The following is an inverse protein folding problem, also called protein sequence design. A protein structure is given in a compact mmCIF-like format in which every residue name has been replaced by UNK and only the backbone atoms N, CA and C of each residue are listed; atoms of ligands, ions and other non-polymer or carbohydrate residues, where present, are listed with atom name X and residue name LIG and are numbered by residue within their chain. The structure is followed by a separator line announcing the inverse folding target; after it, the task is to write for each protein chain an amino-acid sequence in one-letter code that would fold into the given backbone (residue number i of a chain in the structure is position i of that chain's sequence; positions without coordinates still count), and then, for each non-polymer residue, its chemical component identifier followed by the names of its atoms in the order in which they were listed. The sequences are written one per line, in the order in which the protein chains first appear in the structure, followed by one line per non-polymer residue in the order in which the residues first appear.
data_IF_063110616058
#
_entry.id   IF_063110616058
#
_cell.length_a   1.000
_cell.length_b   1.000
_cell.length_c   1.000
_cell.angle_alpha   90.00
_cell.angle_beta   90.00
_cell.angle_gamma   90.00
#
_symmetry.space_group_name_H-M   'P 1'
#
loop_
_entity.id
_entity.type
_entity.pdbx_description
1 polymer ?
#
# COMPACT_ATOMS: atom_id res chain seq x y z
N UNK A 1 -42.42 9.21 7.00
CA UNK A 1 -42.90 8.11 8.26
C UNK A 1 -43.62 7.09 7.74
N UNK A 2 -43.10 5.53 7.95
CA UNK A 2 -43.65 4.60 8.04
C UNK A 2 -42.52 3.29 8.11
N UNK A 3 -42.87 3.14 9.75
CA UNK A 3 -42.52 2.30 10.35
C UNK A 3 -42.14 0.56 10.08
N UNK A 4 -41.14 -0.14 10.06
CA UNK A 4 -40.75 -1.12 10.33
C UNK A 4 -39.26 -1.43 10.92
N UNK A 5 -39.47 -2.06 12.50
CA UNK A 5 -38.22 -2.44 13.05
C UNK A 5 -38.27 -3.62 13.47
N UNK A 6 -37.59 -4.51 12.22
CA UNK A 6 -37.11 -5.73 12.26
C UNK A 6 -35.53 -6.09 13.51
N UNK A 7 -36.54 -6.23 14.58
CA UNK A 7 -35.88 -7.11 15.69
C UNK A 7 -35.86 -8.38 15.25
N UNK A 8 -34.43 -9.15 14.87
CA UNK A 8 -34.40 -10.84 14.86
C UNK A 8 -33.03 -10.45 15.79
N UNK A 9 -33.03 -11.17 17.37
CA UNK A 9 -32.46 -11.07 17.92
C UNK A 9 -32.10 -13.05 17.48
N UNK A 10 -30.94 -13.39 17.23
CA UNK A 10 -31.01 -15.17 17.54
C UNK A 10 -29.66 -15.07 17.98
N UNK A 11 -29.34 -15.81 18.96
CA UNK A 11 -28.38 -16.68 19.67
C UNK A 11 -28.11 -17.49 19.40
N UNK A 12 -26.96 -18.30 18.31
CA UNK A 12 -26.44 -19.75 18.56
C UNK A 12 -25.15 -19.33 18.72
N UNK A 13 -25.16 -19.41 19.86
CA UNK A 13 -24.03 -20.23 20.89
C UNK A 13 -23.65 -21.23 20.64
N UNK A 14 -22.74 -21.85 20.24
CA UNK A 14 -22.03 -22.98 19.29
C UNK A 14 -20.90 -23.29 18.46
N UNK A 15 -20.18 -23.87 19.57
CA UNK A 15 -18.71 -24.41 19.27
C UNK A 15 -18.81 -25.83 18.69
N UNK A 16 -18.48 -26.23 17.30
CA UNK A 16 -18.18 -27.65 16.84
C UNK A 16 -16.93 -27.72 15.77
N UNK A 17 -15.82 -27.93 15.67
CA UNK A 17 -14.70 -28.96 15.73
C UNK A 17 -15.64 -29.56 14.75
N UNK A 18 -14.86 -29.52 13.46
CA UNK A 18 -15.00 -30.50 12.23
C UNK A 18 -13.85 -30.84 11.34
N UNK A 19 -12.85 -31.88 12.18
CA UNK A 19 -12.22 -32.08 10.97
C UNK A 19 -12.52 -33.28 9.36
N UNK A 20 -11.81 -32.74 8.95
CA UNK A 20 -11.64 -34.46 7.88
C UNK A 20 -12.70 -34.72 7.01
N UNK A 21 -12.80 -34.69 5.72
CA UNK A 21 -13.28 -35.80 4.35
C UNK A 21 -14.75 -36.37 4.10
N UNK A 22 -14.40 -35.65 2.91
CA UNK A 22 -15.28 -36.02 1.51
C UNK A 22 -16.80 -35.82 1.32
N UNK A 23 -17.37 -35.98 0.69
CA UNK A 23 -17.62 -35.61 -0.73
C UNK A 23 -18.95 -35.42 -1.24
N UNK A 24 -19.38 -35.03 -2.52
CA UNK A 24 -20.69 -34.55 -3.24
C UNK A 24 -21.99 -34.08 -2.71
N UNK A 25 -22.15 -32.43 -3.36
CA UNK A 25 -23.13 -32.14 -4.70
C UNK A 25 -22.89 -30.85 -5.79
N UNK A 26 -23.20 -30.81 -6.72
CA UNK A 26 -23.31 -30.12 -7.82
C UNK A 26 -24.38 -29.40 -7.52
N UNK A 27 -24.46 -27.80 -7.53
CA UNK A 27 -24.74 -27.39 -9.55
C UNK A 27 -24.05 -26.21 -9.72
N UNK A 28 -23.56 -26.17 -10.72
CA UNK A 28 -24.09 -25.59 -12.06
C UNK A 28 -23.73 -24.07 -12.36
N UNK A 29 -23.40 -23.81 -13.29
CA UNK A 29 -22.46 -22.40 -13.71
C UNK A 29 -23.10 -21.32 -13.74
N UNK A 30 -22.94 -20.39 -14.61
CA UNK A 30 -22.05 -19.44 -15.35
C UNK A 30 -21.63 -18.01 -14.73
N UNK A 31 -20.15 -18.36 -15.74
CA UNK A 31 -19.17 -16.86 -15.87
C UNK A 31 -18.45 -16.31 -14.97
N UNK A 32 -16.84 -15.98 -15.37
CA UNK A 32 -16.06 -15.03 -15.51
C UNK A 32 -14.70 -15.63 -14.54
N UNK A 33 -14.26 -16.03 -15.63
CA UNK A 33 -12.65 -15.63 -15.95
C UNK A 33 -12.21 -14.63 -16.02
N UNK A 34 -11.36 -14.40 -14.38
CA UNK A 34 -10.10 -14.00 -14.60
C UNK A 34 -9.61 -14.07 -13.18
N UNK A 35 -9.04 -14.47 -13.11
CA UNK A 35 -7.75 -14.89 -12.09
C UNK A 35 -6.94 -13.73 -11.84
N UNK A 36 -6.89 -12.66 -11.43
CA UNK A 36 -6.18 -11.92 -10.85
C UNK A 36 -4.93 -12.36 -10.04
N UNK A 37 -4.42 -13.36 -10.37
CA UNK A 37 -3.08 -14.13 -10.09
C UNK A 37 -2.46 -12.96 -9.65
N UNK A 38 -2.26 -12.57 -8.29
CA UNK A 38 -1.19 -11.89 -7.35
C UNK A 38 0.09 -12.09 -7.98
N UNK A 39 0.59 -12.02 -8.93
CA UNK A 39 2.30 -12.12 -9.62
C UNK A 39 2.65 -10.48 -8.97
N UNK A 40 3.37 -10.92 -8.06
CA UNK A 40 4.49 -9.60 -7.23
C UNK A 40 5.42 -9.63 -8.46
N UNK A 41 5.51 -8.99 -9.31
CA UNK A 41 6.41 -9.20 -10.17
C UNK A 41 7.88 -8.77 -9.33
N UNK A 42 8.86 -10.32 -9.79
CA UNK A 42 10.04 -10.14 -9.17
C UNK A 42 10.86 -8.85 -9.02
N UNK A 43 12.11 -8.25 -8.68
CA UNK A 43 12.55 -7.03 -8.39
C UNK A 43 13.09 -7.15 -9.25
N UNK A 44 13.09 -6.37 -10.65
CA UNK A 44 14.04 -6.07 -11.69
C UNK A 44 15.12 -5.16 -11.15
N UNK A 45 16.09 -5.45 -10.09
CA UNK A 45 17.30 -4.91 -9.96
C UNK A 45 17.43 -4.63 -10.96
N UNK A 46 17.08 -2.44 -11.35
CA UNK A 46 18.29 -2.03 -12.67
C UNK A 46 19.22 -1.27 -11.50
N UNK A 47 20.42 -2.20 -11.36
CA UNK A 47 21.54 -1.26 -10.81
C UNK A 47 21.72 0.06 -11.87
N UNK A 48 21.08 1.03 -10.89
CA UNK A 48 21.78 2.27 -11.54
C UNK A 48 22.75 3.35 -11.56
N UNK A 49 24.30 2.65 -11.71
CA UNK A 49 25.15 2.69 -11.17
C UNK A 49 25.75 4.35 -10.82
N UNK A 50 25.97 4.55 -9.75
CA UNK A 50 26.17 6.36 -9.36
C UNK A 50 27.14 6.81 -10.38
N UNK A 51 26.22 8.36 -10.51
CA UNK A 51 27.51 9.25 -10.73
C UNK A 51 27.78 9.90 -9.20
N UNK A 52 28.91 9.78 -9.23
CA UNK A 52 29.88 10.77 -8.35
C UNK A 52 29.74 12.41 -8.20
N UNK A 53 28.46 13.34 -8.21
CA UNK A 53 28.50 14.58 -8.37
C UNK A 53 27.79 15.37 -7.61
N UNK A 54 27.60 15.19 -6.89
CA UNK A 54 27.17 16.32 -5.75
C UNK A 54 25.48 16.81 -5.77
N UNK A 55 24.61 16.02 -6.36
CA UNK A 55 23.13 16.91 -6.69
C UNK A 55 22.73 15.71 -6.28
N UNK A 56 21.53 16.17 -5.16
CA UNK A 56 20.91 15.13 -4.59
C UNK A 56 19.51 14.52 -5.00
N UNK A 57 19.47 13.35 -5.37
CA UNK A 57 18.51 12.75 -6.19
C UNK A 57 16.91 13.05 -6.31
N UNK A 58 16.95 14.05 -7.15
CA UNK A 58 15.40 14.82 -7.16
C UNK A 58 14.13 14.20 -6.56
N UNK A 59 13.93 12.80 -6.89
CA UNK A 59 13.02 11.91 -6.31
C UNK A 59 13.29 12.28 -4.68
N UNK A 60 14.19 12.04 -4.18
CA UNK A 60 14.40 11.75 -2.51
C UNK A 60 14.52 13.39 -2.04
N UNK A 61 14.75 14.06 -2.85
CA UNK A 61 14.01 15.74 -2.26
C UNK A 61 12.66 15.33 -1.97
N UNK A 62 11.38 15.14 -3.56
CA UNK A 62 10.29 15.67 -3.74
C UNK A 62 9.50 14.33 -2.56
N UNK A 63 10.14 13.35 -2.19
CA UNK A 63 9.88 12.15 -0.82
C UNK A 63 9.73 13.06 0.53
N UNK A 64 11.04 13.79 0.58
CA UNK A 64 11.69 14.46 2.13
C UNK A 64 10.39 15.39 2.16
N UNK A 65 10.09 16.18 1.07
CA UNK A 65 9.22 17.44 1.26
C UNK A 65 7.38 16.82 1.02
N UNK A 66 7.39 15.59 0.51
CA UNK A 66 5.77 15.09 0.76
C UNK A 66 5.53 14.81 2.31
N UNK A 67 7.20 13.89 2.96
CA UNK A 67 6.98 13.25 4.05
C UNK A 67 6.93 14.74 5.44
N UNK A 68 7.30 15.57 4.77
CA UNK A 68 7.15 16.83 6.08
C UNK A 68 5.75 17.62 5.80
N UNK A 69 5.23 17.66 4.72
CA UNK A 69 3.97 18.01 4.57
C UNK A 69 3.17 17.23 5.16
N UNK A 70 3.18 15.91 5.10
CA UNK A 70 2.22 14.89 5.55
C UNK A 70 2.63 15.11 7.20
N UNK A 71 3.82 14.98 7.96
CA UNK A 71 4.09 15.30 9.52
C UNK A 71 3.48 16.35 9.80
N UNK A 72 3.56 17.56 9.38
CA UNK A 72 2.74 18.86 9.48
C UNK A 72 1.57 18.67 9.51
N UNK A 73 0.59 18.04 9.20
CA UNK A 73 -0.85 17.42 8.57
C UNK A 73 -1.32 16.49 8.36
N UNK A 74 -1.11 15.49 9.12
CA UNK A 74 -1.25 13.84 9.13
C UNK A 74 -2.54 13.62 8.78
N UNK A 75 -3.72 14.30 8.82
CA UNK A 75 -5.22 14.25 8.55
C UNK A 75 -5.49 14.44 6.81
N UNK A 76 -4.62 15.26 6.34
CA UNK A 76 -4.71 15.65 5.01
C UNK A 76 -3.87 14.97 4.48
N UNK A 77 -3.03 13.83 4.56
CA UNK A 77 -1.83 12.70 4.11
C UNK A 77 -2.29 13.00 2.15
N UNK A 78 -3.65 12.24 2.48
CA UNK A 78 -3.84 11.56 0.90
C UNK A 78 -4.50 13.14 -0.43
N UNK A 79 -4.96 14.28 0.66
CA UNK A 79 -5.10 15.76 0.00
C UNK A 79 -3.52 16.15 -0.64
N UNK A 80 -2.40 16.15 0.36
CA UNK A 80 -1.02 16.44 0.44
C UNK A 80 -0.61 15.69 -1.08
N UNK A 81 -0.50 14.14 -0.84
CA UNK A 81 -0.31 13.42 -1.50
C UNK A 81 -0.72 13.78 -3.52
N UNK A 82 -2.06 13.88 -3.51
CA UNK A 82 -2.17 14.63 -4.59
C UNK A 82 -2.38 15.57 -5.08
N UNK A 83 -1.99 16.60 -4.36
CA UNK A 83 -1.28 17.79 -4.63
C UNK A 83 0.26 17.68 -5.06
N UNK A 84 0.46 17.02 -4.99
CA UNK A 84 2.05 16.70 -5.65
C UNK A 84 2.02 15.13 -6.53
N UNK A 85 0.55 15.19 -7.05
CA UNK A 85 0.52 14.38 -8.03
C UNK A 85 0.82 13.06 -7.80
N UNK A 86 0.90 12.53 -6.88
CA UNK A 86 0.95 10.87 -6.13
C UNK A 86 -0.29 10.46 -5.98
N UNK A 87 -0.30 9.31 -5.36
CA UNK A 87 -1.01 8.82 -4.71
C UNK A 87 -0.10 7.73 -3.45
N UNK A 88 -1.01 7.30 -2.40
CA UNK A 88 -0.18 6.65 -1.18
C UNK A 88 0.45 5.44 -2.12
N UNK A 89 0.07 4.34 -2.84
CA UNK A 89 0.70 3.04 -3.59
C UNK A 89 1.95 3.92 -4.25
N UNK A 90 1.66 4.60 -4.91
CA UNK A 90 3.08 5.74 -6.11
C UNK A 90 4.54 5.76 -4.46
N UNK A 91 3.63 6.88 -3.22
CA UNK A 91 4.16 7.50 -2.32
C UNK A 91 5.37 6.10 -1.73
N UNK A 92 4.66 4.99 -1.50
CA UNK A 92 5.29 4.46 -0.83
C UNK A 92 5.99 3.28 -1.64
N UNK A 93 5.58 3.21 -3.13
CA UNK A 93 6.69 2.86 -3.87
C UNK A 93 7.59 3.56 -4.13
N UNK A 94 7.64 5.10 -3.56
CA UNK A 94 9.33 5.76 -3.96
C UNK A 94 9.92 5.62 -3.02
N UNK A 95 9.35 5.53 -1.62
CA UNK A 95 9.88 5.24 -0.09
C UNK A 95 10.37 4.19 -0.21
N UNK A 96 10.22 2.70 -1.08
CA UNK A 96 10.72 1.35 -1.46
C UNK A 96 11.84 1.64 -1.91
N UNK A 97 11.67 2.41 -3.21
CA UNK A 97 12.90 2.86 -3.62
C UNK A 97 14.59 3.25 -3.15
N UNK A 98 14.16 4.22 -2.25
CA UNK A 98 14.94 5.07 -1.61
C UNK A 98 15.53 4.05 -0.55
N UNK A 99 14.98 3.25 0.05
CA UNK A 99 15.50 2.67 1.02
C UNK A 99 15.64 1.45 0.52
N UNK A 100 15.77 1.07 -1.00
CA UNK A 100 16.84 -0.26 -1.62
C UNK A 100 17.91 0.31 -2.17
N UNK A 101 18.07 1.71 -2.16
CA UNK A 101 19.59 2.45 -2.11
C UNK A 101 20.21 2.97 -0.96
N UNK A 102 21.52 2.45 -0.27
CA UNK A 102 21.95 3.22 0.50
C UNK A 102 22.55 4.55 0.37
N UNK A 103 22.45 5.54 -0.74
CA UNK A 103 23.45 5.98 -1.01
C UNK A 103 21.44 7.58 -0.65
N UNK A 104 20.64 7.02 -1.44
CA UNK A 104 19.42 7.89 -1.27
C UNK A 104 18.75 7.54 0.07
N UNK A 105 19.12 6.48 0.95
CA UNK A 105 18.50 6.60 1.90
C UNK A 105 19.37 7.73 3.00
N UNK A 106 20.74 7.59 2.99
CA UNK A 106 21.43 8.74 3.75
C UNK A 106 21.08 10.13 3.19
N UNK A 107 20.94 9.95 1.76
CA UNK A 107 20.62 11.55 1.59
C UNK A 107 19.19 11.88 2.18
N UNK A 108 18.07 10.92 1.84
CA UNK A 108 16.53 11.23 2.24
C UNK A 108 16.79 11.47 4.37
N UNK A 109 17.31 10.86 4.77
CA UNK A 109 17.31 11.20 6.24
C UNK A 109 18.53 12.63 6.58
N UNK A 110 19.55 12.72 5.71
CA UNK A 110 19.86 14.12 6.05
C UNK A 110 19.27 15.16 5.65
N UNK A 111 18.41 14.76 4.63
CA UNK A 111 17.41 16.38 4.35
C UNK A 111 16.56 16.29 4.95
N UNK A 112 15.88 15.44 5.97
CA UNK A 112 15.23 14.91 7.21
C UNK A 112 15.18 15.51 8.31
N UNK A 113 16.81 15.87 8.51
CA UNK A 113 17.49 16.30 9.85
C UNK A 113 17.58 17.84 9.98
N UNK A 114 17.66 18.15 8.41
CA UNK A 114 18.47 19.37 7.92
C UNK A 114 17.05 20.79 7.90
N UNK A 115 15.86 20.08 7.74
CA UNK A 115 14.31 20.76 7.41
C UNK A 115 13.64 21.38 8.29
#
# INVERSE_FOLDING_TARGET
MNSAKITIAYLIAGALLIACGGDEKKPEEPKKTAEVTKEAPPPETKEAAEDPGEAVDPQVSKAVEIAQAIGAAPEDADAILEKFGTDRAQFEALLKEIARDPAKSDAYEALLVEG
#
